data_IF_750151837315
#
_entry.id   IF_750151837315
#
_cell.length_a   1.000
_cell.length_b   1.000
_cell.length_c   1.000
_cell.angle_alpha   90.00
_cell.angle_beta   90.00
_cell.angle_gamma   90.00
#
_symmetry.space_group_name_H-M   'P 1'
#
loop_
_entity.id
_entity.type
_entity.pdbx_description
1 polymer ?
#
# COMPACT_ATOMS: atom_id res chain seq x y z
N UNK A 1 46.96 5.92 44.58
CA UNK A 1 46.81 6.80 43.84
C UNK A 1 45.01 7.39 43.55
N UNK A 2 44.83 8.15 44.15
CA UNK A 2 42.82 8.78 43.95
C UNK A 2 42.51 9.64 43.22
N UNK A 3 42.34 9.54 41.89
CA UNK A 3 42.30 10.49 41.00
C UNK A 3 41.41 11.41 40.80
N UNK A 4 40.96 11.75 41.18
CA UNK A 4 39.59 13.04 40.79
C UNK A 4 38.45 12.77 40.10
N UNK A 5 37.16 12.91 40.83
CA UNK A 5 35.95 12.72 40.83
C UNK A 5 35.36 13.82 40.27
N UNK A 6 35.80 15.04 40.49
CA UNK A 6 35.02 16.31 40.12
C UNK A 6 35.18 16.74 39.10
N UNK A 7 35.99 16.29 37.77
CA UNK A 7 35.82 16.48 36.77
C UNK A 7 34.35 16.14 35.94
N UNK A 8 34.26 15.20 36.77
CA UNK A 8 33.21 14.20 35.75
C UNK A 8 31.80 14.98 35.97
N UNK A 9 31.59 15.60 36.95
CA UNK A 9 30.46 15.77 37.93
C UNK A 9 30.02 17.65 37.37
N UNK A 10 31.30 18.36 36.47
CA UNK A 10 30.81 18.82 36.41
C UNK A 10 30.45 19.26 34.46
N UNK A 11 31.00 18.03 34.31
CA UNK A 11 30.73 17.91 32.97
C UNK A 11 28.87 17.57 32.76
N UNK A 12 28.95 16.58 33.86
CA UNK A 12 27.50 16.38 33.58
C UNK A 12 26.28 17.77 33.81
N UNK A 13 26.79 18.26 34.56
CA UNK A 13 26.07 19.68 34.87
C UNK A 13 25.32 20.04 33.66
N UNK A 14 26.67 20.80 33.52
CA UNK A 14 26.62 21.49 31.53
C UNK A 14 25.77 20.68 30.56
N UNK A 15 26.31 19.29 30.65
CA UNK A 15 25.44 18.86 29.68
C UNK A 15 23.75 19.14 30.04
N UNK A 16 23.69 18.63 31.24
CA UNK A 16 21.75 19.31 31.38
C UNK A 16 21.53 20.32 31.46
N UNK A 17 22.24 21.05 31.32
CA UNK A 17 22.30 22.61 31.55
C UNK A 17 21.26 23.00 30.02
N UNK A 18 22.58 22.64 28.87
CA UNK A 18 22.34 22.70 27.15
C UNK A 18 21.07 22.28 26.78
N UNK A 19 20.57 20.71 27.09
CA UNK A 19 19.15 19.72 27.01
C UNK A 19 18.24 20.61 27.36
N UNK A 20 18.88 21.31 28.76
CA UNK A 20 17.14 21.95 29.35
C UNK A 20 17.11 23.18 28.23
N UNK A 21 18.16 24.15 28.28
CA UNK A 21 18.07 25.76 27.25
C UNK A 21 17.61 25.50 25.64
N UNK A 22 17.72 23.90 24.92
CA UNK A 22 17.46 23.82 23.79
C UNK A 22 16.08 23.35 24.09
N UNK A 23 15.44 22.54 24.93
CA UNK A 23 14.14 22.16 24.96
C UNK A 23 12.96 23.26 25.55
N UNK A 24 13.67 24.62 25.61
CA UNK A 24 12.75 25.75 26.14
C UNK A 24 12.65 26.42 24.94
N UNK A 25 13.65 26.82 23.40
CA UNK A 25 13.82 27.45 22.59
C UNK A 25 12.76 26.68 21.37
N UNK A 26 12.74 25.61 21.54
CA UNK A 26 11.73 24.84 21.02
C UNK A 26 10.14 25.32 21.26
N UNK A 27 9.69 25.49 22.60
CA UNK A 27 8.59 25.43 22.52
C UNK A 27 8.19 27.14 22.40
N UNK A 28 8.60 27.86 22.35
CA UNK A 28 8.28 29.05 22.13
C UNK A 28 8.37 29.48 20.24
N UNK A 29 8.30 28.53 19.01
CA UNK A 29 8.23 28.55 18.14
C UNK A 29 6.92 28.45 17.68
N UNK A 30 6.10 27.42 18.26
CA UNK A 30 4.63 26.77 18.54
C UNK A 30 3.72 27.69 18.51
N UNK A 31 3.80 28.80 19.02
CA UNK A 31 2.66 30.11 19.25
C UNK A 31 2.60 30.84 18.71
N UNK A 32 3.17 31.09 17.03
CA UNK A 32 2.41 31.77 16.09
C UNK A 32 1.28 31.41 15.56
N UNK A 33 0.40 32.37 16.46
CA UNK A 33 -1.03 32.66 15.91
C UNK A 33 -1.13 32.39 14.52
N UNK A 34 -2.79 31.70 13.91
CA UNK A 34 -3.01 31.76 13.13
C UNK A 34 -3.37 33.14 12.39
N UNK A 35 -3.11 33.52 11.41
CA UNK A 35 -3.83 35.07 10.74
C UNK A 35 -5.23 34.80 10.43
N UNK A 36 -6.25 35.29 10.70
CA UNK A 36 -7.85 35.03 10.14
C UNK A 36 -7.83 35.64 8.85
N UNK A 37 -8.76 34.29 8.04
CA UNK A 37 -8.95 34.45 6.74
C UNK A 37 -10.30 35.42 6.20
N UNK A 38 -9.34 35.94 4.99
CA UNK A 38 -10.66 36.91 4.19
C UNK A 38 -11.22 35.85 3.09
N UNK A 39 -12.68 35.78 3.67
CA UNK A 39 -13.74 35.05 3.07
C UNK A 39 -14.50 36.19 1.39
N UNK A 40 -14.20 35.73 0.58
CA UNK A 40 -14.03 36.46 -0.79
C UNK A 40 -15.57 36.01 -1.03
N UNK A 41 -16.72 36.47 -1.33
CA UNK A 41 -17.70 36.21 -2.00
C UNK A 41 -17.99 36.15 -3.38
N UNK A 42 -18.17 34.91 -3.88
CA UNK A 42 -18.28 34.71 -5.24
C UNK A 42 -20.05 34.13 -5.62
N UNK A 43 -20.14 35.37 -6.11
CA UNK A 43 -22.03 35.33 -6.98
C UNK A 43 -22.46 33.74 -7.61
N UNK A 44 -23.86 33.11 -7.51
CA UNK A 44 -24.04 32.25 -8.23
C UNK A 44 -24.20 32.75 -9.79
N UNK A 45 -24.09 32.28 -10.80
CA UNK A 45 -24.84 32.30 -11.72
C UNK A 45 -25.57 30.83 -12.61
N UNK A 46 -26.73 30.66 -12.47
CA UNK A 46 -27.65 29.22 -12.86
C UNK A 46 -27.16 29.58 -14.42
N UNK A 47 -26.93 28.25 -15.46
CA UNK A 47 -28.16 28.70 -16.60
C UNK A 47 -28.23 26.92 -16.43
N UNK A 48 -29.17 26.49 -17.39
CA UNK A 48 -29.91 25.11 -17.50
C UNK A 48 -29.73 25.18 -18.82
N UNK A 49 -29.41 23.20 -18.98
CA UNK A 49 -29.08 23.09 -20.94
C UNK A 49 -29.39 21.61 -20.74
N UNK A 50 -30.72 21.08 -21.27
CA UNK A 50 -31.19 19.89 -21.41
C UNK A 50 -30.56 18.62 -22.20
N UNK A 51 -30.15 17.72 -21.89
CA UNK A 51 -30.82 16.48 -22.37
C UNK A 51 -29.91 16.21 -23.68
N UNK A 52 -29.40 15.08 -23.50
CA UNK A 52 -29.16 13.71 -24.76
C UNK A 52 -29.25 12.35 -23.61
N UNK A 53 -29.98 11.54 -24.48
CA UNK A 53 -30.20 10.03 -24.09
C UNK A 53 -28.85 9.45 -24.64
N UNK A 54 -28.16 8.37 -24.09
CA UNK A 54 -27.44 7.24 -25.27
C UNK A 54 -27.33 6.31 -24.25
N UNK A 55 -28.62 5.26 -23.96
CA UNK A 55 -28.24 3.99 -23.37
C UNK A 55 -27.39 3.49 -23.76
N UNK A 56 -26.26 2.88 -23.00
CA UNK A 56 -25.89 1.88 -23.30
C UNK A 56 -25.44 0.98 -21.65
N UNK A 57 -25.91 -0.25 -22.13
CA UNK A 57 -26.07 -1.11 -21.00
C UNK A 57 -24.57 -1.64 -20.64
N UNK A 58 -24.14 -1.09 -19.53
CA UNK A 58 -22.87 -0.87 -18.76
C UNK A 58 -23.41 -1.80 -17.25
N UNK A 59 -22.54 -3.33 -17.48
CA UNK A 59 -22.76 -4.15 -16.24
C UNK A 59 -21.52 -3.36 -15.04
N UNK A 60 -22.32 -3.17 -13.45
CA UNK A 60 -22.18 -1.95 -12.46
C UNK A 60 -20.64 -2.47 -12.34
N UNK A 61 -19.56 -1.89 -12.75
CA UNK A 61 -18.52 -1.77 -12.59
C UNK A 61 -18.40 -0.47 -11.57
N UNK A 62 -18.08 -1.38 -9.87
CA UNK A 62 -18.19 -0.19 -8.97
C UNK A 62 -19.02 -0.13 -8.15
N UNK A 63 -19.43 -1.33 -7.22
CA UNK A 63 -20.33 -0.97 -5.72
C UNK A 63 -19.88 0.01 -4.96
N UNK A 64 -20.39 0.89 -5.15
CA UNK A 64 -20.98 2.13 -4.53
C UNK A 64 -21.07 1.79 -3.43
N UNK A 65 -19.91 2.38 -2.21
CA UNK A 65 -20.12 2.37 -0.67
C UNK A 65 -21.38 2.36 -0.26
N UNK A 66 -21.99 1.81 0.65
CA UNK A 66 -23.29 2.17 0.94
C UNK A 66 -23.56 3.43 2.12
N UNK A 67 -24.30 4.50 1.46
CA UNK A 67 -24.49 5.64 2.45
C UNK A 67 -24.61 5.73 3.78
N UNK A 68 -25.68 4.45 4.46
CA UNK A 68 -26.00 4.46 6.07
C UNK A 68 -26.35 3.15 6.48
N UNK A 69 -26.49 2.09 5.22
CA UNK A 69 -26.39 0.54 6.09
C UNK A 69 -25.08 -0.36 5.87
N UNK A 70 -24.31 -0.70 6.64
CA UNK A 70 -22.78 -0.97 6.38
C UNK A 70 -23.43 -2.01 5.44
N UNK A 71 -21.95 -2.45 4.68
CA UNK A 71 -22.27 -3.77 3.80
C UNK A 71 -21.84 -4.94 4.74
N UNK A 72 -22.64 -5.79 4.77
CA UNK A 72 -22.45 -6.84 5.54
C UNK A 72 -22.17 -8.45 5.18
N UNK A 73 -21.31 -9.06 5.38
CA UNK A 73 -20.74 -10.01 4.53
C UNK A 73 -20.88 -10.85 5.46
N UNK A 74 -21.32 -12.40 5.70
CA UNK A 74 -20.46 -13.76 6.48
C UNK A 74 -22.30 -13.57 7.66
N UNK A 75 -21.99 -14.65 8.54
CA UNK A 75 -22.89 -14.51 9.79
C UNK A 75 -22.97 -13.31 10.56
N UNK A 76 -23.84 -12.85 11.24
CA UNK A 76 -24.44 -11.95 11.92
C UNK A 76 -23.83 -12.57 13.57
N UNK A 77 -23.75 -14.04 13.90
CA UNK A 77 -23.06 -14.36 14.55
C UNK A 77 -22.04 -15.02 15.02
N UNK A 78 -20.96 -14.62 13.87
CA UNK A 78 -19.48 -15.13 13.92
C UNK A 78 -19.41 -13.95 15.08
N UNK A 79 -18.21 -14.85 15.60
CA UNK A 79 -16.91 -14.53 16.69
C UNK A 79 -16.17 -13.39 16.02
N UNK A 80 -15.63 -13.73 15.19
CA UNK A 80 -14.52 -12.88 14.45
C UNK A 80 -15.70 -11.46 13.96
N UNK A 81 -15.68 -10.76 14.31
CA UNK A 81 -15.63 -9.80 13.97
C UNK A 81 -14.98 -8.41 13.02
N UNK A 82 -15.29 -8.23 12.02
CA UNK A 82 -14.04 -7.53 11.21
C UNK A 82 -15.29 -5.93 10.40
N UNK A 83 -14.42 -4.84 11.58
CA UNK A 83 -15.25 -3.46 11.05
C UNK A 83 -14.80 -2.23 10.07
N UNK A 84 -14.71 -2.29 8.85
CA UNK A 84 -13.68 -1.68 7.81
C UNK A 84 -14.46 -0.37 8.00
N UNK A 85 -13.83 1.19 8.32
CA UNK A 85 -14.39 2.06 8.35
C UNK A 85 -13.60 2.87 6.92
N UNK A 86 -13.65 2.96 5.94
CA UNK A 86 -13.00 3.28 4.77
C UNK A 86 -13.71 4.83 4.04
N UNK A 87 -12.60 5.44 3.64
CA UNK A 87 -13.39 6.63 2.54
C UNK A 87 -13.85 5.66 1.32
N UNK A 88 -14.47 6.65 0.28
CA UNK A 88 -14.85 6.10 -1.16
C UNK A 88 -13.61 6.27 -1.89
N UNK A 89 -12.61 5.80 -2.41
CA UNK A 89 -11.38 5.61 -3.20
C UNK A 89 -11.02 4.28 -3.64
N UNK A 90 -10.49 4.98 -4.37
CA UNK A 90 -9.66 3.86 -5.06
C UNK A 90 -8.70 2.83 -4.57
N UNK A 91 -7.87 3.66 -3.58
CA UNK A 91 -7.06 3.24 -2.77
C UNK A 91 -7.57 2.03 -2.00
N UNK A 92 -8.67 1.60 -1.53
CA UNK A 92 -9.35 0.93 -0.73
C UNK A 92 -9.64 -0.09 -1.32
N UNK A 93 -9.99 -0.05 -2.71
CA UNK A 93 -10.17 -1.17 -3.08
C UNK A 93 -9.22 -2.89 -3.34
N UNK A 94 -7.98 -2.71 -2.67
CA UNK A 94 -7.69 -3.84 -2.38
C UNK A 94 -7.88 -4.35 -0.92
N UNK A 95 -8.48 -3.52 0.02
CA UNK A 95 -8.82 -3.64 1.31
C UNK A 95 -10.01 -4.39 1.42
N UNK A 96 -10.80 -3.74 0.48
CA UNK A 96 -12.45 -4.37 -0.16
C UNK A 96 -12.36 -5.72 -0.46
N UNK A 97 -11.43 -5.68 -1.42
CA UNK A 97 -11.49 -7.12 -1.84
C UNK A 97 -10.86 -8.40 -0.77
N UNK A 98 -9.83 -8.13 -0.24
CA UNK A 98 -9.23 -9.20 0.89
C UNK A 98 -10.20 -9.77 1.97
N UNK A 99 -11.11 -8.44 2.30
CA UNK A 99 -11.96 -8.94 3.12
C UNK A 99 -13.35 -9.36 3.00
N UNK A 100 -13.83 -9.10 1.56
CA UNK A 100 -14.67 -10.38 0.86
C UNK A 100 -14.37 -11.94 0.47
N UNK A 101 -12.68 -11.78 0.51
CA UNK A 101 -12.50 -13.36 0.10
C UNK A 101 -12.34 -13.58 1.40
N UNK A 102 -11.98 -13.21 2.86
CA UNK A 102 -11.87 -13.24 3.88
C UNK A 102 -13.40 -13.68 4.03
N UNK A 103 -14.21 -13.26 4.43
CA UNK A 103 -15.59 -13.27 4.42
C UNK A 103 -16.34 -14.54 3.80
N UNK A 104 -15.89 -15.05 2.78
CA UNK A 104 -16.06 -15.74 1.49
C UNK A 104 -15.95 -17.45 1.97
N UNK A 105 -14.35 -17.11 2.71
CA UNK A 105 -13.87 -18.70 2.75
C UNK A 105 -14.34 -19.02 4.16
N UNK A 106 -14.50 -18.11 5.18
CA UNK A 106 -15.30 -18.53 6.62
C UNK A 106 -16.90 -17.74 7.00
N UNK A 107 -17.89 -18.14 6.18
CA UNK A 107 -18.58 -17.14 6.12
C UNK A 107 -19.61 -17.43 7.44
N UNK A 108 -19.38 -18.57 8.55
CA UNK A 108 -19.84 -18.92 9.42
C UNK A 108 -19.40 -18.22 10.49
N UNK A 109 -18.01 -18.10 10.59
CA UNK A 109 -17.03 -17.64 11.46
C UNK A 109 -16.38 -16.25 11.52
N UNK A 110 -16.64 -15.50 10.59
CA UNK A 110 -15.76 -14.26 10.18
C UNK A 110 -17.09 -13.53 9.47
N UNK A 111 -17.61 -12.35 10.44
CA UNK A 111 -18.52 -11.09 9.91
C UNK A 111 -17.44 -9.88 9.50
N UNK A 112 -17.82 -9.47 8.23
CA UNK A 112 -17.31 -8.22 7.85
C UNK A 112 -18.47 -7.14 7.90
N UNK A 113 -17.92 -6.22 8.52
CA UNK A 113 -19.06 -4.76 8.53
C UNK A 113 -17.67 -3.38 7.87
N UNK A 114 -18.71 -3.01 6.99
CA UNK A 114 -18.05 -2.04 5.67
C UNK A 114 -18.63 -0.61 5.72
N UNK A 115 -18.37 0.51 6.21
CA UNK A 115 -18.77 1.76 6.87
C UNK A 115 -17.96 2.60 5.71
N UNK A 116 -18.82 3.57 5.16
CA UNK A 116 -18.13 4.63 5.24
C UNK A 116 -17.71 5.65 5.88
N UNK A 117 -16.12 6.41 5.59
CA UNK A 117 -15.87 7.09 7.25
C UNK A 117 -16.88 8.54 7.03
N UNK A 118 -17.56 8.64 6.02
CA UNK A 118 -18.40 10.09 5.95
C UNK A 118 -19.61 9.65 6.50
N UNK A 119 -20.03 8.40 6.83
CA UNK A 119 -21.61 8.43 7.24
C UNK A 119 -21.43 8.49 8.63
N UNK A 120 -22.63 8.92 8.89
CA UNK A 120 -22.82 8.65 10.65
C UNK A 120 -22.36 7.43 11.20
N UNK A 121 -22.96 6.62 10.86
CA UNK A 121 -21.81 5.44 11.69
C UNK A 121 -20.81 4.81 11.70
N UNK A 122 -20.33 5.39 10.53
CA UNK A 122 -18.60 4.92 10.21
C UNK A 122 -18.31 6.41 11.40
N UNK A 123 -18.58 7.36 11.62
CA UNK A 123 -17.90 8.54 12.11
C UNK A 123 -17.90 8.19 13.67
N UNK A 124 -19.33 7.65 14.02
CA UNK A 124 -19.54 7.11 15.28
C UNK A 124 -18.38 6.10 16.02
N UNK A 125 -18.21 5.04 14.73
CA UNK A 125 -17.61 3.96 15.39
C UNK A 125 -15.78 4.66 15.39
N UNK A 126 -15.49 5.21 14.57
CA UNK A 126 -14.08 5.71 14.22
C UNK A 126 -13.91 6.57 15.87
N UNK A 127 -14.65 7.62 16.12
CA UNK A 127 -14.95 8.03 17.51
C UNK A 127 -14.67 6.82 18.70
N UNK A 128 -15.50 6.56 18.62
CA UNK A 128 -15.99 5.11 19.51
C UNK A 128 -14.30 4.24 19.61
N UNK A 129 -13.80 4.24 18.93
CA UNK A 129 -11.99 3.46 18.54
C UNK A 129 -11.23 3.84 18.58
N UNK A 130 -11.04 5.49 18.82
CA UNK A 130 -10.29 6.51 19.16
C UNK A 130 -9.06 6.40 17.35
N UNK A 131 -10.18 6.43 16.38
CA UNK A 131 -9.42 6.53 15.43
C UNK A 131 -9.54 7.67 14.69
N UNK A 132 -8.80 8.66 13.60
CA UNK A 132 -8.79 9.51 13.03
C UNK A 132 -9.29 9.59 11.61
N UNK A 133 -8.57 8.17 11.17
CA UNK A 133 -8.14 7.71 9.69
C UNK A 133 -8.89 6.20 9.12
N UNK A 134 -8.92 6.33 7.55
CA UNK A 134 -9.05 4.78 7.49
C UNK A 134 -8.79 3.83 8.21
N UNK A 135 -9.90 3.09 9.54
CA UNK A 135 -9.41 1.64 10.04
C UNK A 135 -10.14 0.65 9.85
N UNK A 136 -9.85 -0.52 9.97
CA UNK A 136 -9.58 -1.89 10.29
C UNK A 136 -9.69 -2.18 11.34
N UNK A 137 -10.85 -2.55 12.63
CA UNK A 137 -11.28 -3.24 13.67
C UNK A 137 -10.86 -4.70 13.71
N UNK A 138 -10.74 -5.52 14.29
CA UNK A 138 -10.18 -6.53 14.27
C UNK A 138 -10.86 -7.11 15.70
N UNK A 139 -12.25 -7.39 16.09
CA UNK A 139 -13.04 -7.89 17.16
C UNK A 139 -12.76 -6.18 18.54
N UNK A 140 -12.80 -5.23 17.72
CA UNK A 140 -12.14 -3.77 18.25
C UNK A 140 -11.03 -3.38 18.12
N UNK A 141 -9.95 -4.28 17.97
CA UNK A 141 -8.61 -4.25 17.81
C UNK A 141 -8.05 -3.45 16.39
N UNK A 142 -7.58 -2.59 16.76
CA UNK A 142 -6.58 -2.07 15.26
C UNK A 142 -5.11 -2.38 15.38
N UNK A 143 -4.21 -2.51 16.23
CA UNK A 143 -3.06 -2.69 16.56
C UNK A 143 -2.99 -4.63 16.82
N UNK A 144 -1.64 -5.12 16.35
CA UNK A 144 -1.54 -6.20 16.43
C UNK A 144 0.06 -6.41 16.26
N UNK A 145 0.55 -7.87 16.91
CA UNK A 145 1.76 -7.89 17.01
C UNK A 145 1.02 -9.68 16.07
N UNK A 146 2.13 -9.42 14.84
CA UNK A 146 2.12 -10.94 13.77
C UNK A 146 3.80 -11.25 14.20
N UNK A 147 4.00 -12.57 14.24
CA UNK A 147 5.28 -13.03 14.01
C UNK A 147 4.72 -14.06 12.32
N UNK A 148 5.75 -13.94 12.01
CA UNK A 148 6.54 -14.46 10.47
C UNK A 148 7.62 -14.89 10.18
N UNK A 149 7.74 -16.02 10.10
CA UNK A 149 9.24 -16.56 9.54
C UNK A 149 10.18 -15.82 10.94
N UNK A 150 9.67 -16.04 12.48
CA UNK A 150 10.53 -16.16 12.95
C UNK A 150 10.88 -14.37 13.89
N UNK A 151 10.52 -13.25 13.07
CA UNK A 151 10.31 -12.08 13.14
C UNK A 151 8.97 -11.87 13.55
N UNK A 152 9.10 -11.00 14.73
CA UNK A 152 7.88 -10.32 15.16
C UNK A 152 8.04 -9.06 14.63
N UNK A 153 6.42 -8.55 14.64
CA UNK A 153 6.59 -7.02 14.25
C UNK A 153 5.04 -6.64 14.82
N UNK A 154 5.15 -5.40 15.09
CA UNK A 154 3.47 -4.61 15.07
C UNK A 154 2.97 -4.50 13.80
N UNK A 155 1.65 -4.57 13.87
CA UNK A 155 1.23 -4.13 12.19
C UNK A 155 -0.08 -3.50 13.15
N UNK A 156 -0.32 -2.27 12.33
CA UNK A 156 -1.61 -1.51 12.87
C UNK A 156 -2.43 -1.40 11.16
N UNK A 157 -3.05 -2.03 11.62
CA UNK A 157 -4.56 -1.82 10.68
C UNK A 157 -5.23 -0.01 10.23
N UNK A 158 -4.64 0.54 10.23
CA UNK A 158 -5.31 1.92 9.95
C UNK A 158 -4.81 2.36 8.49
N UNK A 159 -5.22 3.65 7.60
CA UNK A 159 -4.86 4.09 6.30
C UNK A 159 -5.01 3.10 5.02
N UNK A 160 -4.07 2.89 4.00
CA UNK A 160 -4.74 2.33 3.21
C UNK A 160 -3.66 1.11 3.29
N UNK A 161 -3.55 -0.28 2.61
CA UNK A 161 -2.94 -1.30 2.29
C UNK A 161 -1.42 -0.66 1.79
N UNK A 162 -0.44 -1.31 1.86
CA UNK A 162 0.97 -1.04 1.56
C UNK A 162 1.56 0.45 2.67
N UNK A 163 0.78 1.34 3.48
CA UNK A 163 1.39 2.49 4.43
C UNK A 163 1.65 1.78 5.88
N UNK A 164 0.91 0.81 6.56
CA UNK A 164 1.05 0.57 7.77
C UNK A 164 0.73 -1.01 7.76
N UNK A 165 0.35 -1.72 7.03
CA UNK A 165 -0.32 -3.13 6.68
C UNK A 165 -0.21 -3.60 5.59
N UNK A 166 -0.44 -4.66 5.34
CA UNK A 166 -0.55 -5.39 3.66
C UNK A 166 -1.96 -6.19 3.85
N UNK A 167 -2.31 -6.89 2.47
CA UNK A 167 -3.47 -7.27 3.07
C UNK A 167 -3.40 -8.70 3.17
N UNK A 168 -2.42 -9.08 3.27
CA UNK A 168 -1.72 -10.64 3.89
C UNK A 168 -1.85 -10.63 5.25
N UNK A 169 -1.47 -8.96 5.72
CA UNK A 169 -1.67 -9.09 7.43
C UNK A 169 -3.19 -9.03 8.03
N UNK A 170 -4.05 -8.73 7.35
CA UNK A 170 -5.31 -9.03 7.79
C UNK A 170 -5.79 -10.27 7.61
N UNK A 171 -5.09 -11.67 6.98
CA UNK A 171 -5.68 -12.58 6.66
C UNK A 171 -5.03 -13.35 8.15
N UNK A 172 -3.97 -13.08 8.09
CA UNK A 172 -2.85 -14.01 9.24
C UNK A 172 -3.77 -13.10 10.51
N UNK A 173 -4.13 -11.91 10.84
CA UNK A 173 -4.93 -11.67 11.89
C UNK A 173 -6.02 -11.99 11.73
N UNK A 174 -6.80 -12.48 11.25
CA UNK A 174 -7.78 -12.79 11.31
C UNK A 174 -8.02 -14.58 11.76
N UNK A 175 -6.92 -15.23 11.12
CA UNK A 175 -6.42 -16.19 11.19
C UNK A 175 -6.14 -16.86 12.69
N UNK A 176 -5.54 -15.89 13.04
CA UNK A 176 -5.26 -15.98 14.53
C UNK A 176 -6.65 -15.87 15.55
N UNK A 177 -7.18 -14.71 15.09
CA UNK A 177 -8.35 -14.41 16.00
C UNK A 177 -9.04 -15.93 15.69
N UNK A 178 -9.56 -16.29 14.54
CA UNK A 178 -9.77 -17.38 14.57
C UNK A 178 -9.81 -18.74 15.52
N UNK A 179 -8.44 -19.14 15.61
CA UNK A 179 -7.01 -19.54 16.74
C UNK A 179 -7.66 -19.47 18.13
N UNK A 180 -7.86 -17.80 18.10
CA UNK A 180 -8.04 -18.29 19.72
C UNK A 180 -9.63 -18.11 20.03
N UNK A 181 -10.45 -18.33 18.89
CA UNK A 181 -12.02 -17.61 19.55
C UNK A 181 -12.66 -19.34 18.85
N UNK A 182 -12.41 -20.01 18.26
CA UNK A 182 -12.80 -21.29 17.81
C UNK A 182 -11.81 -22.43 17.91
N UNK A 183 -10.30 -22.16 18.11
CA UNK A 183 -9.70 -23.30 18.41
C UNK A 183 -8.84 -23.65 17.26
N UNK A 184 -9.49 -23.06 16.33
CA UNK A 184 -8.40 -23.38 15.16
C UNK A 184 -8.61 -22.38 13.77
N UNK A 185 -7.80 -21.99 13.15
CA UNK A 185 -7.53 -21.10 12.15
C UNK A 185 -8.41 -21.33 10.68
N UNK A 186 -7.83 -20.57 9.45
CA UNK A 186 -8.39 -21.19 8.17
C UNK A 186 -7.74 -22.67 8.12
N UNK A 187 -8.09 -23.14 7.37
CA UNK A 187 -7.36 -24.60 7.06
C UNK A 187 -6.13 -24.10 6.15
N UNK A 188 -4.84 -25.61 6.02
CA UNK A 188 -3.64 -24.58 5.23
C UNK A 188 -3.88 -24.66 3.54
N UNK A 189 -4.91 -25.55 3.01
CA UNK A 189 -5.06 -25.26 1.93
C UNK A 189 -5.83 -23.86 1.45
N UNK A 190 -6.83 -23.32 2.65
CA UNK A 190 -7.77 -21.79 2.37
C UNK A 190 -6.49 -20.69 2.85
N UNK A 191 -6.06 -21.43 4.24
CA UNK A 191 -4.87 -19.77 4.45
C UNK A 191 -3.74 -19.74 3.11
N UNK A 192 -2.88 -21.04 2.42
CA UNK A 192 -2.29 -20.49 1.22
C UNK A 192 -3.05 -20.00 0.30
N UNK A 193 -4.50 -20.40 -0.51
CA UNK A 193 -4.86 -19.94 -1.07
C UNK A 193 -5.45 -18.29 -1.02
N UNK A 194 -5.74 -17.88 0.44
CA UNK A 194 -5.60 -16.52 0.34
C UNK A 194 -4.48 -15.86 0.30
N UNK A 195 -3.43 -16.29 1.11
CA UNK A 195 -2.18 -15.50 1.16
C UNK A 195 -1.60 -15.28 -0.22
N UNK A 196 -1.82 -16.28 -1.23
CA UNK A 196 -1.38 -15.70 -2.46
C UNK A 196 -2.56 -14.92 -3.15
N UNK A 197 -3.39 -14.54 -2.82
CA UNK A 197 -4.20 -13.69 -3.48
C UNK A 197 -4.04 -12.51 -2.45
N UNK A 198 -3.90 -12.26 -1.65
CA UNK A 198 -3.25 -10.74 -0.45
C UNK A 198 -2.27 -11.01 -1.53
N UNK A 199 -1.13 -11.52 -1.84
CA UNK A 199 -0.05 -10.94 -2.52
C UNK A 199 -0.77 -10.15 -3.83
N UNK A 200 -1.37 -11.39 -4.49
CA UNK A 200 -1.86 -10.44 -5.94
C UNK A 200 -2.44 -8.94 -5.61
N UNK A 201 -3.12 -8.60 -4.73
CA UNK A 201 -3.81 -7.66 -4.60
C UNK A 201 -2.69 -6.31 -4.07
N UNK A 202 -2.02 -6.91 -3.46
CA UNK A 202 -0.37 -5.48 -3.31
C UNK A 202 -0.28 -4.36 -4.11
N UNK A 203 -0.17 -5.73 -5.55
CA UNK A 203 0.40 -5.07 -6.65
C UNK A 203 0.04 -3.33 -7.25
N UNK A 204 -1.34 -3.27 -7.00
CA UNK A 204 -1.42 -2.15 -7.16
C UNK A 204 -1.97 -1.58 -8.20
N UNK A 205 -3.71 -1.72 -8.90
CA UNK A 205 -3.61 -1.41 -10.01
C UNK A 205 -5.04 -1.59 -10.28
N UNK A 206 -6.11 -1.24 -10.98
CA UNK A 206 -7.36 -1.45 -11.41
C UNK A 206 -7.49 -3.35 -12.14
N UNK A 207 -8.38 -3.50 -11.94
CA UNK A 207 -8.99 -5.08 -12.52
C UNK A 207 -7.30 -6.22 -12.61
N UNK A 208 -7.97 -7.26 -13.65
CA UNK A 208 -7.35 -8.68 -13.17
C UNK A 208 -6.11 -8.98 -12.85
N UNK A 209 -6.25 -9.74 -11.73
CA UNK A 209 -5.51 -10.72 -11.39
C UNK A 209 -4.45 -11.33 -12.37
N UNK A 210 -3.28 -11.71 -12.06
CA UNK A 210 -2.52 -13.01 -12.89
C UNK A 210 -0.98 -12.33 -12.79
N UNK A 211 -0.10 -11.81 -11.89
CA UNK A 211 1.47 -11.50 -11.84
C UNK A 211 2.30 -12.62 -11.63
N UNK A 212 2.00 -13.57 -12.26
CA UNK A 212 3.35 -14.57 -12.39
C UNK A 212 2.85 -15.46 -13.63
N UNK A 213 3.69 -15.36 -14.53
CA UNK A 213 3.45 -16.56 -15.46
C UNK A 213 5.00 -17.35 -15.64
N UNK A 214 4.87 -18.61 -15.13
CA UNK A 214 6.14 -19.20 -15.16
C UNK A 214 6.58 -19.54 -16.56
N UNK A 215 5.68 -19.31 -17.47
CA UNK A 215 6.13 -19.24 -18.92
C UNK A 215 6.34 -17.90 -19.49
N UNK A 216 6.81 -16.85 -18.51
CA UNK A 216 6.61 -15.45 -18.97
C UNK A 216 8.31 -15.71 -20.21
N UNK A 217 8.22 -14.69 -21.11
CA UNK A 217 9.48 -14.54 -21.57
C UNK A 217 9.85 -13.23 -21.19
N UNK A 218 9.41 -12.14 -20.82
CA UNK A 218 9.74 -10.93 -19.94
C UNK A 218 9.44 -11.18 -18.70
N UNK A 219 9.97 -11.04 -17.71
CA UNK A 219 10.36 -11.34 -16.48
C UNK A 219 10.42 -9.70 -15.77
N UNK A 220 9.71 -8.85 -15.21
CA UNK A 220 9.67 -7.28 -14.63
C UNK A 220 9.06 -7.21 -13.18
N UNK A 221 10.59 -6.88 -11.96
CA UNK A 221 10.21 -6.99 -10.85
C UNK A 221 10.40 -5.32 -10.37
N UNK A 222 9.56 -4.67 -10.14
CA UNK A 222 9.34 -3.56 -9.40
C UNK A 222 9.13 -3.33 -7.63
N UNK A 223 10.34 -2.70 -7.43
CA UNK A 223 11.05 -2.50 -5.75
C UNK A 223 10.41 -0.86 -5.39
N UNK A 224 9.44 -1.12 -5.28
CA UNK A 224 8.77 0.33 -4.87
C UNK A 224 9.00 0.71 -3.51
N UNK A 225 9.26 2.25 -3.54
CA UNK A 225 9.09 3.18 -2.56
C UNK A 225 8.39 3.24 -1.61
N UNK A 226 7.87 3.19 0.04
CA UNK A 226 7.10 4.02 0.47
C UNK A 226 6.15 4.89 -0.26
N UNK A 227 4.68 4.30 0.21
CA UNK A 227 4.16 5.93 -0.67
C UNK A 227 4.46 7.28 -0.13
N UNK A 228 4.81 7.38 1.29
CA UNK A 228 4.79 8.82 1.59
C UNK A 228 6.89 8.92 1.07
N UNK A 229 7.02 8.45 0.03
CA UNK A 229 8.90 8.71 -0.61
C UNK A 229 8.39 9.79 -1.74
N UNK A 230 8.74 10.63 -2.23
CA UNK A 230 8.73 11.47 -3.25
C UNK A 230 9.24 11.08 -4.29
N UNK A 231 9.53 9.92 -4.60
CA UNK A 231 9.66 9.31 -5.83
C UNK A 231 8.87 8.28 -5.94
N UNK A 232 7.94 8.21 -5.17
CA UNK A 232 6.22 7.33 -5.31
C UNK A 232 5.63 7.40 -6.21
N UNK A 233 5.35 8.62 -6.85
CA UNK A 233 4.78 8.94 -8.00
C UNK A 233 5.24 8.75 -9.39
N UNK A 234 6.42 8.25 -9.18
CA UNK A 234 7.54 8.03 -10.64
C UNK A 234 6.94 6.21 -11.00
N UNK A 235 6.93 5.54 -9.89
CA UNK A 235 7.25 4.23 -9.73
C UNK A 235 5.45 3.76 -9.37
N UNK A 236 4.53 4.45 -9.03
CA UNK A 236 2.94 4.14 -9.39
C UNK A 236 2.72 4.26 -11.24
N UNK A 237 3.18 5.34 -11.67
CA UNK A 237 3.42 5.67 -13.29
C UNK A 237 3.70 4.77 -13.97
N UNK A 238 4.85 4.15 -13.76
CA UNK A 238 5.62 2.68 -14.01
C UNK A 238 4.97 1.75 -13.74
N UNK A 239 4.32 1.13 -12.68
CA UNK A 239 3.46 -0.21 -12.45
C UNK A 239 2.17 0.23 -13.65
N UNK A 240 1.57 0.93 -13.56
CA UNK A 240 0.69 1.38 -15.15
C UNK A 240 0.68 1.41 -15.69
N UNK A 241 2.27 1.92 -16.41
CA UNK A 241 2.76 1.62 -17.86
C UNK A 241 2.89 0.44 -17.97
N UNK A 242 3.49 -0.66 -17.05
CA UNK A 242 3.55 -2.19 -17.20
C UNK A 242 2.18 -2.94 -16.98
N UNK A 243 0.83 -2.40 -16.26
CA UNK A 243 -0.16 -3.26 -16.42
C UNK A 243 -0.54 -3.06 -17.88
N UNK A 244 -0.84 -1.64 -18.75
CA UNK A 244 -1.38 -1.53 -19.81
C UNK A 244 -0.45 -2.59 -20.97
N UNK A 245 1.03 -3.05 -20.45
CA UNK A 245 2.00 -3.52 -21.22
C UNK A 245 1.76 -4.90 -21.05
N UNK A 246 1.50 -5.32 -19.63
CA UNK A 246 0.54 -6.37 -19.92
C UNK A 246 -0.70 -7.18 -20.05
N UNK A 247 -1.53 -6.07 -20.16
CA UNK A 247 -2.93 -6.55 -21.05
C UNK A 247 -2.63 -6.84 -22.83
N UNK A 248 -1.43 -6.21 -23.05
CA UNK A 248 -0.68 -6.23 -24.53
C UNK A 248 -0.18 -7.15 -24.87
N UNK A 249 0.48 -7.55 -24.11
CA UNK A 249 1.74 -8.93 -24.23
C UNK A 249 0.97 -10.37 -23.17
N UNK A 250 -0.04 -10.44 -22.31
CA UNK A 250 -0.32 -11.54 -22.09
C UNK A 250 0.56 -12.02 -20.81
N UNK A 251 0.23 -13.72 -21.22
CA UNK A 251 1.53 -14.29 -20.59
C UNK A 251 2.87 -14.59 -20.67
N UNK A 252 3.34 -13.36 -22.03
CA UNK A 252 4.73 -13.75 -22.16
C UNK A 252 4.99 -12.08 -21.29
N UNK A 253 4.69 -11.73 -20.63
CA UNK A 253 4.98 -10.65 -19.60
C UNK A 253 4.60 -10.81 -18.20
N UNK A 254 5.39 -11.09 -17.52
CA UNK A 254 5.19 -11.49 -15.75
C UNK A 254 5.93 -10.24 -15.14
N UNK A 255 4.74 -9.77 -14.16
CA UNK A 255 4.92 -8.62 -13.34
C UNK A 255 5.21 -8.70 -12.13
N UNK A 256 5.90 -8.30 -11.24
CA UNK A 256 5.79 -8.64 -10.12
C UNK A 256 6.06 -7.14 -8.85
N UNK A 257 5.61 -7.33 -7.71
CA UNK A 257 6.03 -5.52 -7.27
C UNK A 257 5.99 -5.99 -5.88
N UNK A 258 7.29 -5.69 -5.36
CA UNK A 258 7.39 -5.70 -4.34
C UNK A 258 8.09 -3.88 -3.28
N UNK A 259 6.99 -3.56 -2.64
CA UNK A 259 7.05 -2.62 -1.47
C UNK A 259 8.29 -2.66 -0.41
N UNK A 260 9.46 -1.90 -0.99
CA UNK A 260 10.62 -1.74 -0.09
C UNK A 260 10.06 -1.83 1.13
N UNK A 261 9.33 -1.53 2.12
CA UNK A 261 9.16 -1.40 3.45
C UNK A 261 8.28 -2.30 3.50
N UNK A 262 8.57 -3.74 2.78
CA UNK A 262 8.12 -5.14 3.34
C UNK A 262 8.95 -6.15 3.36
N UNK A 263 8.73 -7.30 4.39
CA UNK A 263 10.20 -8.04 4.65
C UNK A 263 10.62 -8.76 3.11
N UNK A 264 9.96 -9.01 2.21
CA UNK A 264 9.39 -9.56 1.07
C UNK A 264 10.47 -8.62 0.08
N UNK A 265 9.98 -7.20 0.12
CA UNK A 265 10.91 -6.37 -0.74
C UNK A 265 12.36 -6.18 0.15
N UNK A 266 12.50 -6.05 1.40
CA UNK A 266 13.64 -6.02 2.02
C UNK A 266 14.73 -6.99 1.42
N UNK A 267 14.41 -8.84 1.75
CA UNK A 267 14.70 -9.75 0.98
C UNK A 267 15.35 -9.18 -0.81
N UNK A 268 14.21 -9.28 -1.15
CA UNK A 268 14.49 -8.94 -2.93
C UNK A 268 15.65 -8.16 -2.81
N UNK A 269 15.56 -6.54 -2.31
CA UNK A 269 16.96 -5.31 -2.17
C UNK A 269 18.27 -5.94 -1.84
N UNK A 270 17.95 -6.77 -0.78
CA UNK A 270 19.31 -7.53 -0.52
C UNK A 270 20.18 -8.61 -1.05
N UNK A 271 18.99 -9.57 -1.87
CA UNK A 271 19.86 -10.54 -2.89
C UNK A 271 20.18 -9.76 -4.28
N UNK A 272 19.65 -8.80 -4.77
CA UNK A 272 20.07 -8.18 -5.97
C UNK A 272 21.18 -6.89 -5.66
N UNK A 273 21.15 -6.72 -3.97
CA UNK A 273 22.45 -5.72 -4.09
C UNK A 273 22.16 -4.53 -4.27
N UNK A 274 20.67 -4.01 -3.66
CA UNK A 274 20.24 -2.88 -4.23
C UNK A 274 19.99 -1.96 -3.24
N UNK A 275 20.46 -0.42 -3.57
CA UNK A 275 20.20 0.09 -2.25
C UNK A 275 19.23 1.03 -2.32
N UNK A 276 17.93 0.96 -2.73
CA UNK A 276 16.85 1.89 -3.51
C UNK A 276 16.40 0.77 -3.93
N UNK A 277 14.65 1.75 -4.01
CA UNK A 277 13.79 1.50 -5.05
C UNK A 277 14.40 1.09 -6.23
N UNK A 278 13.85 -0.35 -7.03
CA UNK A 278 14.00 -0.20 -8.26
C UNK A 278 13.05 -1.06 -9.19
N UNK A 279 13.21 -0.72 -10.90
CA UNK A 279 12.84 -1.57 -11.92
C UNK A 279 13.54 -2.46 -12.11
N UNK A 280 13.47 -3.97 -12.27
CA UNK A 280 14.34 -5.27 -12.67
C UNK A 280 14.12 -5.64 -13.45
N UNK A 281 14.29 -5.45 -14.93
CA UNK A 281 14.11 -6.42 -16.27
C UNK A 281 14.98 -7.77 -16.41
N UNK A 282 14.29 -8.50 -16.43
CA UNK A 282 15.22 -9.95 -16.69
C UNK A 282 16.48 -9.86 -15.52
N UNK A 283 15.95 -9.50 -14.22
CA UNK A 283 17.07 -9.64 -13.32
C UNK A 283 18.01 -8.85 -13.25
N UNK A 284 17.77 -7.48 -14.60
CA UNK A 284 19.13 -6.75 -14.65
C UNK A 284 18.02 -5.41 -14.60
N UNK A 285 18.73 -4.09 -13.77
CA UNK A 285 18.62 -2.70 -13.66
C UNK A 285 19.34 -1.65 -14.74
N UNK A 286 20.23 -2.77 -15.68
CA UNK A 286 20.92 -1.53 -17.04
C UNK A 286 20.67 -2.12 -17.71
N UNK A 287 20.28 -1.71 -18.74
CA UNK A 287 19.78 -2.72 -20.26
C UNK A 287 20.58 -1.38 -21.54
N UNK A 288 20.83 -2.17 -22.65
CA UNK A 288 21.50 -1.89 -23.64
C UNK A 288 20.23 -1.69 -24.52
N UNK A 289 19.70 -0.81 -25.13
CA UNK A 289 18.76 -1.16 -26.21
C UNK A 289 18.64 0.05 -27.60
N UNK A 290 18.53 -1.09 -28.83
CA UNK A 290 18.30 0.09 -29.96
C UNK A 290 18.20 1.40 -29.47
N UNK A 291 18.53 2.74 -30.00
CA UNK A 291 18.38 3.95 -30.04
C UNK A 291 17.87 4.42 -31.81
N UNK A 292 18.00 5.99 -31.57
CA UNK A 292 17.73 6.44 -33.09
C UNK A 292 18.91 6.10 -33.97
N UNK A 293 18.87 5.57 -35.31
CA UNK A 293 19.79 6.38 -35.99
C UNK A 293 20.97 4.89 -35.53
N UNK A 294 20.49 3.26 -35.48
CA UNK A 294 21.45 2.32 -35.36
C UNK A 294 22.19 2.81 -34.17
N UNK A 295 21.62 3.70 -33.16
CA UNK A 295 22.83 3.69 -31.94
C UNK A 295 22.32 2.87 -30.97
N UNK A 296 22.68 2.84 -29.90
CA UNK A 296 22.55 1.87 -28.71
C UNK A 296 22.76 3.05 -27.91
N UNK A 297 21.42 2.83 -26.35
CA UNK A 297 20.61 3.91 -25.61
C UNK A 297 21.29 2.82 -24.55
N UNK A 298 21.79 3.20 -23.63
CA UNK A 298 22.11 2.60 -21.83
C UNK A 298 21.23 2.93 -20.89
N UNK A 299 19.94 2.38 -20.53
CA UNK A 299 19.09 2.87 -19.13
C UNK A 299 19.07 2.05 -18.54
N UNK A 300 19.20 2.82 -17.22
CA UNK A 300 19.22 2.94 -15.99
C UNK A 300 18.58 2.20 -15.54
N UNK A 301 17.93 1.76 -15.04
CA UNK A 301 15.94 1.33 -13.96
C UNK A 301 16.30 1.21 -12.49
N UNK A 302 17.43 1.53 -12.12
CA UNK A 302 17.69 1.61 -10.67
C UNK A 302 17.73 3.33 -10.00
N UNK A 303 16.60 3.31 -8.75
CA UNK A 303 17.20 4.51 -8.27
C UNK A 303 18.42 4.63 -7.33
N UNK A 304 19.64 5.91 -7.89
CA UNK A 304 20.30 5.75 -6.74
C UNK A 304 20.82 7.11 -6.44
N UNK A 305 20.00 8.19 -6.53
CA UNK A 305 20.41 9.21 -5.76
C UNK A 305 20.79 10.08 -6.67
N UNK A 306 21.16 9.62 -7.88
CA UNK A 306 22.17 10.23 -9.50
C UNK A 306 21.14 11.22 -10.04
N UNK A 307 21.74 12.21 -10.60
CA UNK A 307 21.31 12.53 -12.14
C UNK A 307 20.64 12.45 -12.88
N UNK A 308 20.38 11.12 -13.07
CA UNK A 308 19.50 10.09 -14.14
C UNK A 308 18.67 9.51 -13.45
N UNK A 309 17.42 10.14 -13.51
CA UNK A 309 16.23 9.26 -13.16
C UNK A 309 15.39 8.06 -14.32
N UNK A 310 15.32 7.29 -14.46
CA UNK A 310 14.47 6.75 -15.57
C UNK A 310 12.95 7.11 -15.58
N UNK A 311 12.18 7.46 -16.61
CA UNK A 311 11.01 8.17 -16.87
C UNK A 311 10.15 6.38 -17.13
N UNK A 312 8.75 6.49 -16.74
CA UNK A 312 7.99 5.10 -17.18
C UNK A 312 8.13 4.73 -18.82
N UNK A 313 8.60 5.82 -19.66
CA UNK A 313 8.62 5.56 -21.08
C UNK A 313 10.01 4.75 -21.63
N UNK A 314 11.13 4.78 -20.84
CA UNK A 314 12.40 4.17 -20.51
C UNK A 314 12.14 2.62 -20.18
N UNK A 315 11.36 2.39 -19.08
CA UNK A 315 10.75 1.24 -18.68
C UNK A 315 10.07 0.24 -20.25
N UNK A 316 9.12 1.20 -20.57
CA UNK A 316 8.13 0.52 -21.78
C UNK A 316 9.32 -0.08 -22.96
N UNK A 317 10.05 0.97 -23.00
CA UNK A 317 11.13 0.94 -24.45
C UNK A 317 11.74 -0.44 -23.99
N UNK A 318 12.56 -0.40 -22.62
CA UNK A 318 12.99 -1.41 -22.38
C UNK A 318 12.44 -2.46 -22.44
N UNK A 319 11.45 -2.98 -21.70
CA UNK A 319 10.48 -4.30 -21.78
C UNK A 319 10.32 -3.94 -23.70
N UNK A 320 9.24 -3.42 -24.39
CA UNK A 320 9.45 -3.96 -25.95
C UNK A 320 10.72 -4.50 -26.82
N UNK A 321 11.71 -3.53 -25.95
CA UNK A 321 12.84 -4.11 -27.21
C UNK A 321 13.10 -5.99 -26.69
N UNK A 322 12.73 -6.09 -25.08
CA UNK A 322 13.07 -7.26 -25.19
C UNK A 322 11.93 -8.45 -25.19
N UNK A 323 10.79 -7.86 -25.38
CA UNK A 323 10.03 -8.55 -26.13
C UNK A 323 9.91 -8.73 -27.27
N UNK A 324 10.31 -8.08 -28.59
CA UNK A 324 10.45 -8.02 -29.75
C UNK A 324 12.01 -9.01 -29.89
N UNK A 325 12.96 -8.85 -28.93
CA UNK A 325 14.02 -10.04 -29.42
C UNK A 325 13.59 -11.09 -28.61
N UNK A 326 12.38 -11.80 -27.76
CA UNK A 326 11.89 -13.14 -27.89
C UNK A 326 11.00 -13.83 -28.86
N UNK A 327 10.51 -12.60 -29.60
CA UNK A 327 10.00 -13.28 -31.04
C UNK A 327 10.72 -13.47 -32.09
N UNK A 328 11.89 -13.07 -32.09
CA UNK A 328 12.59 -13.66 -32.92
C UNK A 328 13.63 -15.09 -32.92
#
# INVERSE_FOLDING_TARGET
MKRSSIGFIVFLVVAVGVIYGLSRLTQQIGQREPTPYTSEKMQASHEHGHEHESAREHEPEGELMPAGVGNVKGSPEAKVKVVAILPPSECQAPTLRILDEIAKAEPKRVRVEIYGMNSPKGAQLLQQYGATCASIFINGKKDFTLTSEGQTRRVICEKSPGMSYQSTDLIEIVHMELQRLYGKGFDEKTLKALREKGKQIVAGGHGTTELASPKAKVKVEVLTPSQQGSIYPLFAETVRVLERMKEKFGDDLSIDIYPIVTAEGQKRLKELKLNGPAVIINGKVVHEIPGPNKTKRKIVTAYSGGASIFSPKDVADVVSAYMQQAKR
#
